data_IF_350298738706
#
_entry.id   IF_350298738706
#
_cell.length_a   1.000
_cell.length_b   1.000
_cell.length_c   1.000
_cell.angle_alpha   90.00
_cell.angle_beta   90.00
_cell.angle_gamma   90.00
#
_symmetry.space_group_name_H-M   'P 1'
#
loop_
_entity.id
_entity.type
_entity.pdbx_description
1 polymer ?
#
# COMPACT_ATOMS: atom_id res chain seq x y z
N UNK A 1 27.63 10.97 33.94
CA UNK A 1 26.09 10.76 33.63
C UNK A 1 26.01 11.06 31.82
N UNK A 2 26.85 12.02 31.42
CA UNK A 2 27.00 12.67 30.22
C UNK A 2 27.33 11.18 28.94
N UNK A 3 28.25 10.34 29.41
CA UNK A 3 28.66 9.21 28.96
C UNK A 3 27.46 8.18 29.32
N UNK A 4 26.74 8.20 29.90
CA UNK A 4 25.35 7.24 30.15
C UNK A 4 24.11 7.60 28.85
N UNK A 5 23.91 9.05 29.05
CA UNK A 5 23.06 9.52 28.15
C UNK A 5 23.26 9.02 26.97
N UNK A 6 24.76 9.32 26.32
CA UNK A 6 25.04 8.89 25.20
C UNK A 6 25.13 7.40 24.28
N UNK A 7 25.49 6.81 25.31
CA UNK A 7 25.18 5.57 25.45
C UNK A 7 23.97 4.91 25.20
N UNK A 8 22.64 5.97 26.22
CA UNK A 8 21.89 5.32 26.34
C UNK A 8 21.00 5.12 24.75
N UNK A 9 21.61 7.06 24.12
CA UNK A 9 20.97 7.22 22.95
C UNK A 9 21.29 6.14 21.67
N UNK A 10 22.45 6.16 21.44
CA UNK A 10 23.14 4.80 20.71
C UNK A 10 22.76 3.50 20.94
N UNK A 11 22.18 3.06 22.23
CA UNK A 11 21.50 1.82 22.35
C UNK A 11 19.86 1.75 21.73
N UNK A 12 19.39 2.88 21.97
CA UNK A 12 17.66 3.40 21.24
C UNK A 12 17.89 3.83 19.47
N UNK A 13 19.24 4.29 19.37
CA UNK A 13 19.29 4.02 17.76
C UNK A 13 19.38 3.08 17.14
N UNK A 14 20.14 2.44 18.44
CA UNK A 14 20.65 0.37 17.57
C UNK A 14 18.82 -0.69 17.79
N UNK A 15 18.04 -0.37 18.74
CA UNK A 15 17.08 -1.13 18.71
C UNK A 15 15.91 -0.46 17.52
N UNK A 16 16.12 0.82 17.18
CA UNK A 16 15.32 1.03 16.03
C UNK A 16 15.35 1.03 15.00
N UNK A 17 17.10 0.09 14.63
CA UNK A 17 17.45 -0.36 13.22
C UNK A 17 17.16 -2.01 12.77
N UNK A 18 16.14 -2.60 13.93
CA UNK A 18 15.75 -3.59 13.50
C UNK A 18 14.34 -4.13 12.14
N UNK A 19 14.70 -4.43 10.95
CA UNK A 19 14.22 -4.90 9.60
C UNK A 19 13.01 -4.85 9.97
N UNK A 20 11.70 -3.98 10.35
CA UNK A 20 10.96 -3.46 10.23
C UNK A 20 9.91 -4.58 9.71
N UNK A 21 10.26 -4.91 8.64
CA UNK A 21 9.39 -6.34 7.88
C UNK A 21 9.31 -8.04 8.99
N UNK A 22 10.71 -8.10 9.84
CA UNK A 22 11.34 -8.99 10.18
C UNK A 22 10.06 -9.04 11.58
N UNK A 23 9.40 -7.53 12.14
CA UNK A 23 8.34 -7.79 13.25
C UNK A 23 7.03 -8.51 12.60
N UNK A 24 6.83 -9.39 13.24
CA UNK A 24 5.57 -9.72 13.26
C UNK A 24 4.53 -9.11 14.02
N UNK A 25 3.05 -8.54 13.64
CA UNK A 25 2.07 -7.61 14.41
C UNK A 25 0.83 -8.68 13.98
N UNK A 26 0.01 -8.99 15.07
CA UNK A 26 -1.31 -9.44 15.09
C UNK A 26 -2.12 -8.71 14.35
N UNK A 27 -2.78 -8.15 13.68
CA UNK A 27 -3.82 -7.20 13.16
C UNK A 27 -5.35 -7.82 13.45
N UNK A 28 -5.54 -8.85 14.03
CA UNK A 28 -6.99 -9.64 13.97
C UNK A 28 -8.00 -8.69 14.61
N UNK A 29 -8.67 -8.29 13.88
CA UNK A 29 -10.15 -7.56 14.93
C UNK A 29 -11.03 -8.52 15.54
N UNK A 30 -11.63 -7.72 16.86
CA UNK A 30 -12.08 -8.79 17.80
C UNK A 30 -13.25 -9.75 17.45
N UNK A 31 -12.84 -10.18 15.97
CA UNK A 31 -14.08 -11.42 16.06
C UNK A 31 -14.11 -12.11 16.55
N UNK A 32 -15.07 -12.93 17.08
CA UNK A 32 -15.34 -14.07 17.81
C UNK A 32 -14.87 -15.26 17.16
N UNK A 33 -14.47 -16.31 17.44
CA UNK A 33 -14.02 -17.65 17.15
C UNK A 33 -15.61 -18.24 16.89
N UNK A 34 -15.52 -18.78 15.53
CA UNK A 34 -16.62 -19.25 15.14
C UNK A 34 -16.46 -20.68 15.09
N UNK A 35 -17.00 -21.36 15.52
CA UNK A 35 -16.98 -23.22 15.00
C UNK A 35 -17.59 -23.41 13.38
N UNK A 36 -16.42 -23.41 12.77
CA UNK A 36 -16.80 -23.44 10.97
C UNK A 36 -17.02 -25.31 10.91
N UNK A 37 -18.03 -25.23 10.38
CA UNK A 37 -18.73 -26.41 9.88
C UNK A 37 -17.42 -27.12 8.75
N UNK A 38 -17.27 -28.26 8.71
CA UNK A 38 -16.68 -28.91 7.30
C UNK A 38 -17.40 -28.34 5.68
N UNK A 39 -16.43 -28.29 4.96
CA UNK A 39 -17.37 -28.17 3.72
C UNK A 39 -17.56 -29.30 3.15
N UNK A 40 -18.78 -30.32 3.45
CA UNK A 40 -18.33 -32.10 3.26
C UNK A 40 -19.01 -32.02 1.94
N UNK A 41 -19.75 -31.27 0.93
CA UNK A 41 -19.56 -31.54 -0.54
C UNK A 41 -18.90 -30.82 -1.50
N UNK A 42 -17.94 -30.07 -1.11
CA UNK A 42 -16.68 -29.77 -1.28
C UNK A 42 -16.92 -28.42 -2.49
N UNK A 43 -17.72 -27.85 -1.89
CA UNK A 43 -18.25 -26.60 -2.81
C UNK A 43 -17.20 -26.17 -3.53
N UNK A 44 -17.56 -25.26 -4.76
CA UNK A 44 -16.15 -24.71 -5.32
C UNK A 44 -16.75 -22.93 -4.80
N UNK A 45 -15.53 -22.27 -4.77
CA UNK A 45 -15.30 -20.85 -4.45
C UNK A 45 -14.32 -20.24 -5.13
N UNK A 46 -14.94 -19.12 -6.00
CA UNK A 46 -14.60 -18.35 -6.45
C UNK A 46 -14.10 -16.70 -5.97
N UNK A 47 -13.62 -15.89 -6.69
CA UNK A 47 -12.98 -15.02 -5.92
C UNK A 47 -11.51 -13.76 -6.70
N UNK A 48 -11.33 -12.91 -6.35
CA UNK A 48 -10.48 -11.85 -6.81
C UNK A 48 -9.29 -11.81 -5.41
N UNK A 49 -7.77 -11.83 -6.14
CA UNK A 49 -6.25 -11.98 -5.50
C UNK A 49 -5.68 -11.08 -5.92
N UNK A 50 -6.10 -9.90 -6.89
CA UNK A 50 -5.12 -9.19 -7.36
C UNK A 50 -5.69 -7.64 -7.85
N UNK A 51 -6.32 -7.14 -6.68
CA UNK A 51 -6.85 -5.62 -6.63
C UNK A 51 -6.55 -4.62 -6.25
N UNK A 52 -6.18 -3.22 -6.46
CA UNK A 52 -5.53 -2.00 -5.89
C UNK A 52 -6.73 -1.03 -5.88
N UNK A 53 -6.68 -0.84 -4.80
CA UNK A 53 -7.11 0.66 -3.91
C UNK A 53 -6.36 1.73 -4.26
N UNK A 54 -7.32 2.70 -3.77
CA UNK A 54 -6.34 3.98 -3.31
C UNK A 54 -4.75 4.41 -2.75
N UNK A 55 -4.84 2.84 -1.88
CA UNK A 55 -3.11 3.14 -1.34
C UNK A 55 -2.44 2.83 -2.59
N UNK A 56 -2.17 2.09 -3.81
CA UNK A 56 -1.19 1.41 -4.22
C UNK A 56 -1.34 3.05 -5.43
N UNK A 57 0.23 3.16 -5.17
CA UNK A 57 0.42 4.51 -6.36
C UNK A 57 0.13 4.36 -7.79
N UNK A 58 0.08 3.39 -8.38
CA UNK A 58 -0.15 3.27 -9.81
C UNK A 58 -1.70 2.87 -10.14
N UNK A 59 -2.83 2.59 -9.19
CA UNK A 59 -3.88 2.62 -8.47
C UNK A 59 -4.59 4.31 -8.36
N UNK A 60 -3.88 5.01 -7.47
CA UNK A 60 -3.96 6.24 -7.43
C UNK A 60 -3.85 7.08 -8.67
N UNK A 61 -2.69 7.10 -9.28
CA UNK A 61 -2.33 8.27 -10.33
C UNK A 61 -3.41 7.40 -11.63
N UNK A 62 -3.82 6.79 -11.49
CA UNK A 62 -4.80 6.41 -12.28
C UNK A 62 -6.03 6.77 -12.24
N UNK A 63 -6.06 7.24 -11.11
CA UNK A 63 -7.82 7.89 -10.77
C UNK A 63 -8.52 6.62 -9.60
N UNK A 64 -7.69 5.53 -8.97
CA UNK A 64 -8.84 5.60 -8.01
C UNK A 64 -9.20 6.24 -7.02
N UNK A 65 -10.31 6.24 -6.71
CA UNK A 65 -10.57 6.50 -5.23
C UNK A 65 -11.01 5.70 -4.12
N UNK A 66 -11.46 4.59 -4.46
CA UNK A 66 -12.21 3.40 -3.51
C UNK A 66 -10.88 2.76 -2.89
N UNK A 67 -11.28 2.64 -1.60
CA UNK A 67 -10.46 2.41 -0.22
C UNK A 67 -10.66 1.28 -0.07
N UNK A 68 -9.68 -0.01 0.72
CA UNK A 68 -9.97 -1.26 1.24
C UNK A 68 -11.30 -1.54 1.72
N UNK A 69 -11.71 -0.73 2.60
CA UNK A 69 -13.01 -0.95 3.00
C UNK A 69 -14.00 -1.23 1.74
N UNK A 70 -14.21 0.25 0.81
CA UNK A 70 -14.93 0.06 -0.19
C UNK A 70 -15.19 -1.25 -1.03
N UNK A 71 -13.69 -0.88 -1.07
CA UNK A 71 -12.88 -2.63 -2.31
C UNK A 71 -14.14 -3.80 -1.64
N UNK A 72 -13.98 -4.06 -0.11
CA UNK A 72 -14.19 -5.48 0.25
C UNK A 72 -15.89 -5.12 0.00
N UNK A 73 -16.74 -4.37 0.82
CA UNK A 73 -18.15 -4.25 0.66
C UNK A 73 -18.57 -4.10 -0.93
N UNK A 74 -17.51 -4.05 -2.20
CA UNK A 74 -18.18 -4.05 -3.48
C UNK A 74 -18.00 -5.95 -3.37
N UNK A 75 -16.79 -6.34 -3.25
CA UNK A 75 -16.80 -8.06 -3.36
C UNK A 75 -18.00 -8.57 -2.79
N UNK A 76 -18.72 -8.30 -1.55
CA UNK A 76 -19.78 -8.30 -0.71
C UNK A 76 -21.18 -8.03 -1.48
N UNK A 77 -21.16 -7.59 -2.89
CA UNK A 77 -22.09 -7.12 -3.92
C UNK A 77 -22.73 -5.69 -3.43
N UNK A 78 -22.41 -5.15 -2.49
CA UNK A 78 -22.72 -3.79 -2.25
C UNK A 78 -22.24 -2.59 -3.34
N UNK A 79 -23.50 -1.89 -3.65
CA UNK A 79 -22.86 -0.38 -4.37
C UNK A 79 -22.02 0.41 -4.18
N UNK A 80 -20.91 0.48 -4.91
CA UNK A 80 -19.69 1.57 -4.68
C UNK A 80 -19.57 2.92 -5.50
N UNK A 81 -19.53 3.79 -5.47
CA UNK A 81 -18.73 4.47 -6.42
C UNK A 81 -17.48 4.92 -6.40
N UNK A 82 -16.38 4.52 -7.67
CA UNK A 82 -15.27 5.02 -7.99
C UNK A 82 -14.98 6.59 -8.36
N UNK A 83 -15.76 7.45 -8.11
CA UNK A 83 -15.95 9.10 -8.30
C UNK A 83 -16.49 8.93 -9.13
N UNK A 84 -16.18 8.57 -9.98
CA UNK A 84 -17.27 8.70 -11.82
C UNK A 84 -18.13 7.56 -12.07
N UNK A 85 -18.54 6.79 -11.60
CA UNK A 85 -19.98 6.44 -11.60
C UNK A 85 -20.01 4.92 -10.51
N UNK A 86 -21.14 4.82 -10.19
CA UNK A 86 -21.37 3.46 -9.42
C UNK A 86 -21.44 2.32 -10.19
N UNK A 87 -20.98 1.32 -9.33
CA UNK A 87 -20.51 -0.19 -9.60
C UNK A 87 -20.85 -1.01 -8.18
N UNK A 88 -21.69 -2.39 -9.22
CA UNK A 88 -21.99 -3.77 -8.06
C UNK A 88 -21.68 -4.42 -9.06
N UNK A 89 -21.51 -5.84 -7.69
CA UNK A 89 -21.25 -7.00 -8.80
C UNK A 89 -22.83 -7.51 -8.73
N UNK A 90 -23.02 -8.36 -9.96
CA UNK A 90 -23.96 -9.10 -9.99
C UNK A 90 -23.79 -10.43 -9.00
N UNK A 91 -22.97 -11.08 -9.31
CA UNK A 91 -22.56 -12.21 -7.77
C UNK A 91 -21.28 -11.78 -7.07
N UNK A 92 -21.63 -11.99 -6.13
CA UNK A 92 -20.95 -11.37 -5.22
C UNK A 92 -19.90 -12.56 -4.41
N UNK A 93 -18.72 -12.34 -4.44
CA UNK A 93 -17.46 -13.09 -4.52
C UNK A 93 -17.56 -14.01 -2.85
N UNK A 94 -16.81 -15.59 -3.07
CA UNK A 94 -16.62 -15.95 -1.81
C UNK A 94 -15.50 -15.80 -1.19
N UNK A 95 -13.83 -15.09 -1.77
CA UNK A 95 -12.93 -14.53 -0.85
C UNK A 95 -12.66 -13.62 -1.97
N UNK A 96 -11.76 -12.65 -1.22
CA UNK A 96 -11.14 -11.38 -1.71
C UNK A 96 -9.91 -11.29 -1.10
N UNK A 97 -8.93 -10.43 -1.93
CA UNK A 97 -7.43 -9.87 -1.10
C UNK A 97 -7.58 -8.50 -1.96
N UNK A 98 -6.97 -7.41 -1.24
CA UNK A 98 -6.49 -5.89 -1.49
C UNK A 98 -5.11 -6.41 -1.25
N UNK A 99 -4.70 -6.32 -2.39
CA UNK A 99 -2.54 -6.10 -2.96
C UNK A 99 -2.45 -5.33 -3.71
N UNK A 100 -2.68 -4.05 -2.84
CA UNK A 100 -1.84 -2.68 -3.25
C UNK A 100 -0.17 -2.94 -3.20
N UNK A 101 0.48 -2.40 -3.64
CA UNK A 101 2.01 -2.29 -4.25
C UNK A 101 2.01 -1.58 -2.95
N UNK A 102 3.76 -2.87 -2.29
CA UNK A 102 4.62 -2.73 -0.80
C UNK A 102 5.32 -1.45 -1.68
N UNK A 103 5.87 -1.40 -3.11
CA UNK A 103 6.61 -0.24 -3.26
C UNK A 103 5.19 1.13 -3.05
N UNK A 104 6.12 2.21 -2.88
CA UNK A 104 5.44 3.32 -2.61
C UNK A 104 4.03 3.40 -2.08
N UNK A 105 3.74 2.29 -0.87
CA UNK A 105 2.18 2.52 -0.88
C UNK A 105 1.96 3.60 0.02
N UNK A 106 0.83 4.05 -0.03
CA UNK A 106 0.53 5.41 0.63
C UNK A 106 0.99 6.46 -0.05
N UNK A 107 2.07 6.38 -0.57
CA UNK A 107 3.06 7.53 -0.99
C UNK A 107 1.86 8.81 -1.63
N UNK A 108 1.38 8.20 -3.05
CA UNK A 108 0.92 9.04 -4.07
C UNK A 108 -0.29 9.54 -3.60
N UNK A 109 -0.99 9.27 -2.79
CA UNK A 109 -1.65 9.79 -1.90
C UNK A 109 -1.63 10.88 -1.63
N UNK A 110 -0.14 11.21 -0.93
CA UNK A 110 0.21 11.89 0.56
C UNK A 110 0.77 13.17 -0.71
N UNK A 111 1.37 12.61 -1.93
CA UNK A 111 1.48 13.81 -2.66
C UNK A 111 0.77 14.64 -3.02
N UNK A 112 -0.39 13.95 -3.53
CA UNK A 112 -1.35 15.08 -4.35
C UNK A 112 -2.22 15.92 -3.19
N UNK A 113 -1.66 15.67 -1.66
CA UNK A 113 -2.42 16.53 -0.79
C UNK A 113 -1.24 17.57 -0.63
N UNK A 114 -1.75 18.72 -1.01
CA UNK A 114 -0.67 20.03 -1.04
C UNK A 114 -0.51 20.17 0.53
N UNK A 115 -0.95 19.90 1.16
CA UNK A 115 -1.46 20.37 2.81
C UNK A 115 -0.35 18.87 3.61
N UNK A 116 0.27 18.39 3.01
CA UNK A 116 0.80 17.10 3.81
C UNK A 116 2.34 18.07 3.47
N UNK A 117 3.30 17.11 4.44
CA UNK A 117 4.46 17.54 4.53
C UNK A 117 5.05 17.69 2.95
N UNK A 118 4.80 16.57 2.39
CA UNK A 118 5.54 16.27 1.29
C UNK A 118 5.16 16.77 -0.44
N UNK A 119 4.04 16.76 0.37
CA UNK A 119 2.97 17.84 -1.07
C UNK A 119 3.35 19.08 -1.22
N UNK A 120 3.82 19.58 0.07
CA UNK A 120 4.47 20.61 -0.22
C UNK A 120 5.61 21.08 -0.62
N UNK A 121 6.09 19.87 -1.26
CA UNK A 121 7.71 19.73 -2.29
C UNK A 121 7.58 20.01 -3.66
N UNK A 122 8.15 20.98 -3.74
CA UNK A 122 7.98 21.69 -5.17
C UNK A 122 7.78 20.48 -6.46
N UNK A 123 8.39 19.71 -6.25
CA UNK A 123 7.97 18.14 -7.29
C UNK A 123 6.80 17.11 -7.01
N UNK A 124 6.54 17.54 -6.13
CA UNK A 124 5.14 17.22 -5.72
C UNK A 124 3.93 17.73 -6.65
N UNK A 125 3.75 19.01 -7.19
CA UNK A 125 3.37 19.53 -7.34
C UNK A 125 2.12 18.93 -8.42
N UNK A 126 2.79 18.37 -9.68
CA UNK A 126 1.81 18.10 -10.79
C UNK A 126 0.73 17.06 -10.42
N UNK A 127 1.23 16.24 -9.01
CA UNK A 127 0.22 15.29 -8.40
C UNK A 127 -0.44 16.02 -7.81
N UNK A 128 -1.29 17.22 -7.49
CA UNK A 128 -1.47 17.75 -6.62
C UNK A 128 -3.25 17.58 -6.97
N UNK A 129 -4.41 17.64 -5.91
CA UNK A 129 -5.51 17.60 -6.44
C UNK A 129 -5.70 16.15 -7.53
N UNK A 130 -5.13 14.89 -7.72
CA UNK A 130 -5.40 14.71 -9.10
C UNK A 130 -6.54 13.83 -8.61
N UNK A 131 -7.02 13.40 -7.67
CA UNK A 131 -8.13 12.64 -7.52
C UNK A 131 -9.79 13.42 -6.92
N UNK A 132 -9.58 14.66 -6.90
CA UNK A 132 -10.65 15.48 -6.86
C UNK A 132 -11.75 15.37 -8.22
N UNK A 133 -12.82 15.13 -7.87
CA UNK A 133 -13.74 15.17 -8.93
C UNK A 133 -13.58 16.26 -9.93
N UNK A 134 -13.33 17.40 -9.79
CA UNK A 134 -12.73 17.77 -11.17
C UNK A 134 -12.30 17.78 -12.26
N UNK A 135 -11.23 16.58 -11.57
CA UNK A 135 -10.09 16.59 -12.20
C UNK A 135 -10.03 15.09 -12.52
N UNK A 136 -10.96 13.60 -12.49
CA UNK A 136 -11.53 12.67 -12.90
C UNK A 136 -12.33 12.61 -14.28
N UNK A 137 -11.98 13.40 -15.19
CA UNK A 137 -12.39 13.53 -16.47
C UNK A 137 -11.09 13.34 -17.63
N UNK A 138 -11.64 12.43 -18.20
CA UNK A 138 -11.08 11.77 -20.08
C UNK A 138 -10.51 12.84 -20.07
N UNK A 139 -9.86 14.29 -20.29
CA UNK A 139 -9.08 14.86 -20.99
C UNK A 139 -7.75 14.73 -19.54
N UNK A 140 -8.02 14.43 -18.33
CA UNK A 140 -7.13 13.97 -17.41
C UNK A 140 -6.11 12.99 -17.49
N UNK A 141 -6.68 12.04 -18.52
CA UNK A 141 -5.58 10.52 -18.40
C UNK A 141 -4.39 10.43 -18.93
N UNK A 142 -3.89 11.00 -20.14
CA UNK A 142 -3.31 11.37 -20.48
C UNK A 142 -1.82 11.78 -19.47
N UNK A 143 -2.48 12.91 -18.91
CA UNK A 143 -1.43 13.74 -17.98
C UNK A 143 -1.07 13.13 -17.04
N UNK A 144 -1.58 12.19 -16.39
CA UNK A 144 -2.29 10.99 -15.70
C UNK A 144 -0.99 9.62 -15.97
N UNK A 145 -1.16 8.90 -17.13
CA UNK A 145 -0.26 8.39 -17.57
C UNK A 145 0.99 8.56 -18.00
N UNK A 146 1.23 10.22 -18.01
CA UNK A 146 2.62 10.65 -18.10
C UNK A 146 3.36 10.42 -16.43
N UNK A 147 2.59 10.97 -15.97
CA UNK A 147 2.77 11.16 -14.03
C UNK A 147 3.39 9.40 -13.91
N UNK A 148 2.42 8.44 -14.31
CA UNK A 148 2.91 7.33 -13.83
C UNK A 148 4.32 6.79 -14.23
N UNK A 149 4.32 6.81 -15.72
CA UNK A 149 5.65 6.41 -16.74
C UNK A 149 6.80 7.47 -16.18
N UNK A 150 6.98 8.69 -15.14
CA UNK A 150 8.08 9.23 -14.65
C UNK A 150 8.19 8.88 -13.82
N UNK A 151 7.28 7.95 -12.76
CA UNK A 151 7.90 7.33 -11.72
C UNK A 151 8.59 6.08 -12.27
N UNK A 152 7.71 5.24 -13.03
CA UNK A 152 9.09 4.35 -14.18
C UNK A 152 9.79 4.12 -14.92
N UNK A 153 10.24 5.53 -15.32
CA UNK A 153 11.12 6.18 -16.05
C UNK A 153 12.65 5.55 -15.73
N UNK A 154 12.90 6.41 -15.94
CA UNK A 154 15.07 6.12 -15.88
C UNK A 154 15.61 7.15 -15.17
N UNK A 155 14.95 8.36 -15.07
CA UNK A 155 14.94 8.93 -13.92
C UNK A 155 14.22 9.06 -12.61
N UNK A 156 13.21 8.10 -12.53
CA UNK A 156 12.21 7.56 -11.21
C UNK A 156 11.95 8.85 -10.81
N UNK A 157 11.47 9.67 -11.59
CA UNK A 157 10.43 11.15 -11.06
C UNK A 157 10.48 11.35 -9.42
N UNK A 158 9.62 11.56 -9.03
CA UNK A 158 9.78 12.50 -7.87
C UNK A 158 10.20 11.35 -6.79
N UNK A 159 9.92 9.45 -6.57
CA UNK A 159 10.54 9.21 -5.63
C UNK A 159 12.10 8.92 -5.75
N UNK A 160 12.52 9.31 -6.65
CA UNK A 160 14.39 9.98 -6.91
C UNK A 160 14.85 10.74 -6.27
N UNK A 161 13.71 12.03 -6.05
CA UNK A 161 14.33 12.95 -5.02
C UNK A 161 14.86 12.70 -4.35
N UNK A 162 15.86 13.19 -3.77
CA UNK A 162 16.92 13.14 -2.44
C UNK A 162 16.28 13.96 -1.74
N UNK A 163 16.17 13.40 -0.14
CA UNK A 163 15.89 14.08 0.52
C UNK A 163 16.75 14.78 1.66
N UNK A 164 16.26 15.29 2.98
CA UNK A 164 17.12 15.85 3.53
C UNK A 164 18.58 15.03 4.23
N UNK A 165 19.58 15.93 4.69
CA UNK A 165 20.71 15.31 5.27
C UNK A 165 20.15 13.86 6.39
N UNK A 166 19.41 14.15 6.94
CA UNK A 166 18.84 13.54 8.19
C UNK A 166 18.55 11.73 7.37
N UNK A 167 17.39 11.93 6.22
CA UNK A 167 16.86 11.24 5.51
C UNK A 167 17.98 10.23 4.66
N UNK A 168 18.93 10.56 4.47
CA UNK A 168 20.56 9.92 4.10
C UNK A 168 20.82 9.27 5.41
N UNK A 169 21.08 9.81 6.43
CA UNK A 169 21.18 9.19 7.60
C UNK A 169 20.13 8.04 8.13
N UNK A 170 19.18 8.42 8.42
CA UNK A 170 18.15 7.57 8.45
C UNK A 170 18.34 6.29 7.03
N UNK A 171 18.40 6.61 6.11
CA UNK A 171 18.85 5.23 5.38
C UNK A 171 19.62 4.52 5.33
N UNK A 172 21.04 5.26 5.56
CA UNK A 172 22.22 4.31 5.87
C UNK A 172 21.83 3.11 6.77
N UNK A 173 21.36 3.72 8.37
CA UNK A 173 20.87 3.07 9.18
C UNK A 173 20.03 1.70 9.09
N UNK A 174 18.69 2.33 8.23
CA UNK A 174 17.48 1.79 7.84
C UNK A 174 18.23 0.41 6.80
N UNK A 175 19.29 0.24 6.43
CA UNK A 175 20.15 -0.24 4.83
C UNK A 175 18.93 0.07 3.71
N UNK A 176 17.76 0.79 3.63
CA UNK A 176 17.26 0.70 2.62
C UNK A 176 17.12 1.74 2.02
N UNK A 177 17.21 2.34 1.09
CA UNK A 177 17.49 3.71 -0.14
C UNK A 177 16.32 4.61 0.06
N UNK A 178 15.26 4.03 -0.08
CA UNK A 178 13.87 4.55 -0.12
C UNK A 178 13.83 5.59 1.31
N UNK A 179 14.18 5.42 2.33
CA UNK A 179 14.24 6.06 3.38
C UNK A 179 15.16 7.50 3.30
N UNK A 180 15.55 7.40 2.33
CA UNK A 180 16.34 8.83 1.78
C UNK A 180 15.82 10.01 0.87
N UNK A 181 14.45 9.49 0.12
CA UNK A 181 13.83 10.24 -0.76
C UNK A 181 12.98 10.97 0.14
N UNK A 182 12.81 12.35 -0.74
CA UNK A 182 11.91 13.17 -0.43
C UNK A 182 10.32 13.29 -0.92
N UNK A 183 10.32 12.04 -1.55
CA UNK A 183 8.65 11.28 -1.37
C UNK A 183 8.24 10.48 -0.82
N UNK A 184 8.91 9.72 0.44
CA UNK A 184 8.58 9.13 0.99
C UNK A 184 8.47 8.90 2.41
N UNK A 185 7.06 9.05 2.71
CA UNK A 185 7.22 9.08 4.32
C UNK A 185 6.78 7.71 4.93
N UNK A 186 7.52 7.32 6.18
CA UNK A 186 7.63 6.43 6.56
C UNK A 186 6.16 5.99 7.41
N UNK A 187 5.48 6.71 7.93
CA UNK A 187 4.72 6.77 9.09
C UNK A 187 3.14 6.59 8.06
N UNK A 188 3.42 7.15 7.57
CA UNK A 188 2.46 7.20 6.08
C UNK A 188 1.90 5.53 5.62
N UNK A 189 3.64 4.90 4.81
CA UNK A 189 3.84 3.71 4.43
C UNK A 189 2.71 2.97 5.29
N UNK A 190 3.13 2.86 6.89
CA UNK A 190 2.69 2.41 8.22
C UNK A 190 1.35 1.88 7.94
N UNK A 191 1.04 3.74 8.44
CA UNK A 191 -0.55 3.78 8.05
C UNK A 191 -1.40 3.20 7.36
N UNK A 192 -0.56 3.72 5.85
CA UNK A 192 -1.56 2.79 4.56
C UNK A 192 -1.81 1.30 5.20
N UNK A 193 -0.71 0.65 5.17
CA UNK A 193 -0.28 -1.05 5.50
C UNK A 193 -1.71 -1.20 6.94
N UNK A 194 -1.60 -1.27 7.59
CA UNK A 194 -2.63 -0.79 8.81
C UNK A 194 -4.03 -1.03 8.20
N UNK A 195 -4.19 0.24 7.62
CA UNK A 195 -5.43 0.27 7.32
C UNK A 195 -5.82 -0.60 6.50
N UNK A 196 -5.28 -1.47 5.27
CA UNK A 196 -5.34 -2.43 4.55
C UNK A 196 -5.87 -3.42 5.09
N UNK A 197 -4.70 -3.80 6.32
CA UNK A 197 -5.03 -5.14 6.94
C UNK A 197 -6.08 -4.81 7.65
N UNK A 198 -6.36 -3.69 8.91
CA UNK A 198 -7.40 -3.63 9.34
C UNK A 198 -8.35 -3.97 8.75
N UNK A 199 -8.98 -3.43 7.65
CA UNK A 199 -10.27 -3.51 6.36
C UNK A 199 -10.35 -5.08 6.12
N UNK A 200 -9.35 -5.64 5.91
CA UNK A 200 -9.53 -7.39 5.70
C UNK A 200 -9.83 -7.87 6.84
N UNK A 201 -9.38 -7.68 8.25
CA UNK A 201 -9.90 -8.19 9.25
C UNK A 201 -11.50 -7.47 9.82
N UNK A 202 -11.61 -6.94 9.21
CA UNK A 202 -13.20 -6.12 10.05
C UNK A 202 -14.03 -6.67 8.88
N UNK A 203 -13.55 -7.08 7.40
CA UNK A 203 -14.63 -7.81 6.72
C UNK A 203 -14.32 -9.27 6.15
N UNK A 204 -13.65 -9.96 7.01
CA UNK A 204 -13.62 -11.47 7.36
C UNK A 204 -14.68 -11.87 7.90
N UNK A 205 -15.69 -12.70 7.52
CA UNK A 205 -16.90 -13.42 8.34
C UNK A 205 -16.43 -14.90 7.70
N UNK A 206 -15.95 -15.65 8.74
CA UNK A 206 -15.35 -17.04 8.49
C UNK A 206 -16.89 -17.89 8.33
N UNK A 207 -16.78 -19.12 7.25
CA UNK A 207 -17.67 -19.54 6.88
C UNK A 207 -18.71 -18.86 5.65
N UNK A 208 -18.90 -17.43 5.49
CA UNK A 208 -19.37 -16.84 4.23
C UNK A 208 -18.71 -16.35 3.57
N UNK A 209 -17.96 -15.44 4.02
CA UNK A 209 -16.59 -14.67 2.70
C UNK A 209 -15.73 -14.90 3.44
N UNK A 210 -14.34 -15.03 2.79
CA UNK A 210 -12.90 -14.85 3.25
C UNK A 210 -12.06 -14.17 2.54
N UNK A 211 -11.29 -13.29 3.38
CA UNK A 211 -10.38 -12.00 3.26
C UNK A 211 -9.18 -12.68 3.38
N UNK A 212 -8.51 -12.02 2.66
CA UNK A 212 -6.70 -12.23 2.54
C UNK A 212 -6.10 -11.04 2.95
N UNK A 213 -5.29 -10.60 4.60
CA UNK A 213 -3.78 -10.02 4.96
C UNK A 213 -3.39 -10.61 3.71
N UNK A 214 -3.05 -9.62 2.88
CA UNK A 214 -1.71 -9.56 1.37
C UNK A 214 -1.45 -8.05 1.14
N UNK A 215 -0.76 -8.16 -0.13
CA UNK A 215 0.23 -7.19 -0.69
C UNK A 215 0.46 -7.87 -1.90
N UNK A 216 0.99 -6.74 -3.14
CA UNK A 216 1.56 -7.57 -4.15
C UNK A 216 3.60 -6.98 -3.43
N UNK A 217 4.41 -7.50 -4.23
CA UNK A 217 5.48 -7.60 -4.29
C UNK A 217 5.61 -6.89 -5.73
N UNK A 218 6.44 -5.88 -6.11
CA UNK A 218 6.44 -5.73 -7.53
C UNK A 218 8.05 -5.54 -7.65
N UNK A 219 8.69 -5.30 -9.15
CA UNK A 219 9.72 -5.45 -8.82
C UNK A 219 9.50 -5.28 -10.96
N UNK A 220 10.70 -4.21 -11.50
CA UNK A 220 10.81 -3.88 -12.79
C UNK A 220 11.74 -4.41 -12.74
N UNK A 221 12.11 -5.19 -14.28
CA UNK A 221 13.41 -5.43 -14.53
C UNK A 221 14.02 -4.38 -15.75
N UNK A 222 15.12 -4.23 -15.95
CA UNK A 222 16.03 -3.46 -16.23
C UNK A 222 15.94 -3.56 -17.86
N UNK A 223 16.54 -2.48 -18.67
CA UNK A 223 16.53 -2.77 -19.92
C UNK A 223 17.26 -3.74 -20.23
N UNK A 224 16.92 -4.41 -21.33
CA UNK A 224 15.83 -4.23 -22.59
C UNK A 224 14.69 -4.63 -22.75
N UNK A 225 14.42 -5.59 -21.38
CA UNK A 225 12.81 -6.16 -20.94
C UNK A 225 11.87 -5.07 -20.15
N UNK A 226 12.56 -4.57 -19.74
CA UNK A 226 11.55 -3.39 -19.08
C UNK A 226 10.31 -3.79 -18.56
N UNK A 227 9.99 -5.22 -18.31
CA UNK A 227 9.08 -6.12 -17.73
C UNK A 227 8.31 -5.65 -16.48
N UNK A 228 7.39 -5.77 -15.66
CA UNK A 228 6.77 -5.44 -14.32
C UNK A 228 6.25 -6.96 -13.88
N UNK A 229 7.07 -7.41 -12.81
CA UNK A 229 7.05 -8.43 -12.46
C UNK A 229 6.30 -8.40 -11.43
N UNK A 230 5.08 -8.90 -11.06
CA UNK A 230 3.92 -8.68 -9.72
C UNK A 230 3.70 -10.05 -9.26
N UNK A 231 3.65 -10.53 -7.60
CA UNK A 231 3.76 -11.58 -7.00
C UNK A 231 2.61 -11.14 -5.66
N UNK A 232 1.65 -11.38 -5.60
CA UNK A 232 0.86 -11.36 -4.89
C UNK A 232 1.15 -12.20 -3.34
N UNK A 233 1.26 -11.38 -2.40
CA UNK A 233 2.13 -12.10 -1.21
C UNK A 233 0.61 -12.40 -0.34
N UNK A 234 0.34 -13.67 0.48
CA UNK A 234 -0.94 -13.49 0.99
C UNK A 234 -0.73 -14.31 2.13
N UNK A 235 -0.87 -13.67 3.25
CA UNK A 235 -0.85 -14.32 4.83
C UNK A 235 -1.83 -15.68 5.09
N UNK A 236 -0.85 -16.73 6.00
CA UNK A 236 -1.83 -17.78 6.66
C UNK A 236 -3.10 -16.83 7.79
N UNK A 237 -3.01 -15.92 8.17
CA UNK A 237 -3.59 -15.58 9.30
C UNK A 237 -3.42 -14.09 9.67
N UNK A 238 -3.96 -13.06 10.81
CA UNK A 238 -3.93 -12.16 10.93
C UNK A 238 -2.40 -11.59 11.23
N UNK A 239 -1.55 -12.59 11.46
CA UNK A 239 -0.15 -12.38 12.04
C UNK A 239 0.68 -12.26 10.29
N UNK A 240 1.03 -10.73 10.93
CA UNK A 240 1.83 -10.17 9.51
C UNK A 240 3.06 -9.65 9.59
N UNK A 241 3.85 -9.20 8.91
CA UNK A 241 4.81 -7.89 8.99
C UNK A 241 4.17 -6.62 9.10
N UNK A 242 5.27 -5.87 10.50
CA UNK A 242 4.57 -4.24 10.99
C UNK A 242 4.54 -3.50 9.55
N UNK A 243 5.55 -4.33 8.08
CA UNK A 243 5.31 -3.49 6.85
C UNK A 243 5.56 -4.34 6.36
N UNK A 244 5.05 -4.08 4.98
CA UNK A 244 5.11 -5.23 3.44
C UNK A 244 6.84 -5.08 3.25
N UNK A 245 7.24 -6.42 2.67
CA UNK A 245 8.52 -6.48 2.32
C UNK A 245 8.31 -6.09 0.50
N UNK A 246 8.95 -4.98 0.27
CA UNK A 246 9.50 -4.67 -1.29
C UNK A 246 10.63 -4.91 -1.63
N UNK A 247 10.56 -4.74 -2.77
CA UNK A 247 11.84 -4.70 -3.83
C UNK A 247 12.43 -3.61 -3.61
N UNK A 248 12.40 -2.48 -2.44
CA UNK A 248 13.20 -1.42 -2.01
C UNK A 248 14.22 -2.32 -0.95
N UNK A 249 13.54 -3.50 -0.33
CA UNK A 249 14.40 -3.73 0.72
C UNK A 249 14.89 -5.65 -0.17
N UNK A 250 15.29 -5.76 -1.18
CA UNK A 250 15.78 -6.95 -1.99
C UNK A 250 16.85 -6.46 -2.17
#
# INVERSE_FOLDING_TARGET
MKKIIVILIIIQFLSACSKQYDQIIDFSSKAEIKDIPLNEERNLYFGDLHVHTKYSFDAYLLGTTVTPDMSYRFAKGETISNGVRDMTLEEPLDFYAVTDHAILLGMASLWADPTSNIGKHPKAKPYHNLNRPENLIPESAFDRFLLFNTIRGSDGGFPSERGSILDLIRAFFAQNFIFASAAYDHDEHLSAWNKIMEAAEEHNDPGKFTTFNAYEWTVRSQEPESGSYHRNVIFKSSKAPKRPFSSFDS
#
